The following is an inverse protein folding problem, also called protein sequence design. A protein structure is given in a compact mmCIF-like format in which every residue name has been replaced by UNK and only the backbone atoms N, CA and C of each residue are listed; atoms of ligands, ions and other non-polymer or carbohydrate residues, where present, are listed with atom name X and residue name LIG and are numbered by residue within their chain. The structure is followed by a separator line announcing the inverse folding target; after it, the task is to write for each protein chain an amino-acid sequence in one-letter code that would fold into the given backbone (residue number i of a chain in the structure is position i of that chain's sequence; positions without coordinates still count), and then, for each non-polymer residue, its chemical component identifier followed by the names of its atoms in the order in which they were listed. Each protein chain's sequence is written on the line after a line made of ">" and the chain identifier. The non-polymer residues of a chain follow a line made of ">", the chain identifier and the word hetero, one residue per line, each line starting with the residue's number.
data_IF_746024377776
#
_entry.id   IF_746024377776
#
_cell.length_a   1.000
_cell.length_b   1.000
_cell.length_c   1.000
_cell.angle_alpha   90.00
_cell.angle_beta   90.00
_cell.angle_gamma   90.00
#
_symmetry.space_group_name_H-M   'P 1'
#
loop_
_entity.id
_entity.type
_entity.pdbx_description
1 polymer ?
#
# COMPACT_ATOMS: atom_id res chain seq x y z
N UNK A 1 5.87 -26.59 37.67
CA UNK A 1 6.43 -25.16 38.00
C UNK A 1 6.81 -24.40 37.62
N UNK A 2 6.43 -22.20 37.83
CA UNK A 2 7.07 -21.68 36.93
C UNK A 2 8.52 -21.58 36.18
N UNK A 3 8.77 -21.37 35.50
CA UNK A 3 10.08 -21.20 34.77
C UNK A 3 9.40 -19.34 34.30
N UNK A 4 10.23 -18.48 35.09
CA UNK A 4 9.83 -17.11 34.35
C UNK A 4 11.28 -16.90 33.58
N UNK A 5 10.03 -16.44 32.32
CA UNK A 5 11.33 -16.22 31.61
C UNK A 5 10.49 -14.71 31.25
N UNK A 6 11.18 -13.65 31.86
CA UNK A 6 10.88 -12.36 31.74
C UNK A 6 11.78 -11.76 30.49
N UNK A 7 10.90 -12.19 29.24
CA UNK A 7 10.85 -11.81 27.78
C UNK A 7 11.41 -10.24 28.11
N UNK A 8 12.84 -9.32 28.40
CA UNK A 8 13.21 -8.56 27.88
C UNK A 8 13.54 -8.35 26.13
N UNK A 9 12.24 -7.64 26.12
CA UNK A 9 12.45 -7.61 24.71
C UNK A 9 13.44 -6.46 24.27
N UNK A 10 15.09 -7.13 23.84
CA UNK A 10 15.85 -6.19 23.66
C UNK A 10 15.58 -5.28 22.63
N UNK A 11 15.47 -3.93 22.84
CA UNK A 11 14.94 -3.35 21.41
C UNK A 11 16.31 -2.70 20.86
N UNK A 12 16.68 -3.47 19.99
CA UNK A 12 17.75 -3.16 18.93
C UNK A 12 17.93 -1.48 18.60
N UNK A 13 19.09 -0.75 19.03
CA UNK A 13 19.00 0.42 19.10
C UNK A 13 19.01 1.46 17.51
N UNK A 14 19.29 0.95 16.83
CA UNK A 14 19.11 0.80 15.28
C UNK A 14 17.76 0.33 14.67
N UNK A 15 17.05 -0.07 15.19
CA UNK A 15 15.64 -0.46 14.61
C UNK A 15 14.87 0.14 15.13
N UNK A 16 14.20 1.19 14.13
CA UNK A 16 12.72 2.04 14.50
C UNK A 16 11.46 0.77 14.04
N UNK A 17 10.74 0.47 15.36
CA UNK A 17 9.40 0.07 15.25
C UNK A 17 8.56 0.76 15.73
N UNK A 18 7.26 0.40 15.19
CA UNK A 18 5.80 0.67 15.99
C UNK A 18 5.43 -0.04 16.09
N UNK A 19 3.97 -0.63 16.82
CA UNK A 19 3.02 -1.22 17.36
C UNK A 19 1.54 -1.80 16.11
N UNK A 20 1.72 -0.12 15.33
CA UNK A 20 0.38 0.00 14.43
C UNK A 20 0.20 -1.46 13.41
N UNK A 21 -0.37 -1.86 13.46
CA UNK A 21 -0.69 -2.99 12.61
C UNK A 21 -1.23 -2.35 11.35
N UNK A 22 -0.81 -2.08 10.02
CA UNK A 22 -1.24 -1.28 9.30
C UNK A 22 -1.37 -2.42 7.66
N UNK A 23 -2.57 -1.98 6.67
CA UNK A 23 -1.96 -2.64 5.38
C UNK A 23 -2.24 -0.76 4.36
N UNK A 24 -1.95 -1.16 3.40
CA UNK A 24 -1.80 -0.10 2.27
C UNK A 24 -3.35 -0.41 1.42
N UNK A 25 -3.99 0.42 1.58
CA UNK A 25 -5.34 0.38 0.80
C UNK A 25 -4.63 0.04 -0.63
N UNK A 26 -3.80 0.16 -1.52
CA UNK A 26 -3.67 0.28 -2.51
C UNK A 26 -2.32 -1.34 -2.47
N UNK A 27 -2.67 -1.87 -4.30
CA UNK A 27 -1.15 -3.22 -3.88
C UNK A 27 0.22 -2.45 -4.83
N UNK A 28 -0.09 -1.50 -5.18
CA UNK A 28 0.71 -1.47 -5.80
C UNK A 28 1.17 -1.60 -7.45
N UNK A 29 0.09 -2.44 -7.36
CA UNK A 29 0.40 -3.76 -8.73
C UNK A 29 -1.29 -2.99 -9.49
N UNK A 30 -1.40 -3.11 -10.80
CA UNK A 30 -2.69 -3.27 -11.69
C UNK A 30 -3.06 -4.59 -12.10
N UNK A 31 -4.81 -4.79 -12.25
CA UNK A 31 -4.79 -6.24 -12.76
C UNK A 31 -3.78 -6.77 -13.80
N UNK A 32 -3.26 -6.10 -14.18
CA UNK A 32 -2.15 -6.75 -15.16
C UNK A 32 -0.80 -7.15 -14.89
N UNK A 33 -0.96 -6.47 -13.43
CA UNK A 33 0.52 -6.94 -12.70
C UNK A 33 1.56 -5.56 -13.29
N UNK A 34 1.07 -4.74 -13.54
CA UNK A 34 1.65 -3.64 -13.97
C UNK A 34 2.06 -2.24 -12.57
N UNK A 35 3.09 -1.81 -12.38
CA UNK A 35 3.40 -0.81 -11.51
C UNK A 35 1.94 0.29 -11.56
N UNK A 36 1.07 0.50 -10.38
CA UNK A 36 0.20 1.67 -10.21
C UNK A 36 1.24 2.73 -9.73
N UNK A 37 0.54 3.99 -10.80
CA UNK A 37 1.09 5.56 -10.50
C UNK A 37 0.16 6.30 -9.28
N UNK A 38 0.80 7.32 -8.82
CA UNK A 38 0.32 8.16 -8.09
C UNK A 38 0.64 9.43 -8.18
N UNK A 39 1.92 9.67 -9.11
CA UNK A 39 2.10 11.19 -9.54
C UNK A 39 2.92 11.10 -11.01
N UNK A 40 3.03 11.98 -11.73
CA UNK A 40 2.86 12.01 -13.47
C UNK A 40 3.52 12.93 -13.86
N UNK A 41 4.46 13.56 -13.77
CA UNK A 41 5.07 14.56 -14.24
C UNK A 41 6.01 14.71 -15.71
N UNK A 42 6.16 15.66 -16.24
CA UNK A 42 6.45 15.70 -17.60
C UNK A 42 7.42 14.68 -18.09
N UNK A 43 8.60 14.26 -17.27
CA UNK A 43 9.77 12.74 -17.49
C UNK A 43 9.24 11.95 -17.02
N UNK A 44 8.25 11.51 -16.04
CA UNK A 44 8.49 10.57 -14.80
C UNK A 44 7.46 10.25 -14.25
N UNK A 45 6.92 8.95 -14.02
CA UNK A 45 5.41 7.99 -13.22
C UNK A 45 6.43 7.95 -12.20
N UNK A 46 5.60 8.55 -11.04
CA UNK A 46 5.86 7.94 -9.56
C UNK A 46 4.81 7.04 -9.01
N UNK A 47 5.13 6.17 -7.70
CA UNK A 47 3.96 5.91 -6.79
C UNK A 47 4.28 6.16 -5.11
N UNK A 48 4.32 7.73 -4.91
CA UNK A 48 4.74 8.04 -3.56
C UNK A 48 3.58 8.35 -2.71
N UNK A 49 2.53 8.15 -2.96
CA UNK A 49 1.54 7.86 -2.13
C UNK A 49 0.95 6.61 -1.87
N UNK A 50 0.33 7.23 -0.54
CA UNK A 50 -0.54 5.92 0.46
C UNK A 50 -1.79 6.51 0.99
N UNK A 51 -2.68 5.57 1.36
CA UNK A 51 -3.50 5.49 2.42
C UNK A 51 -3.08 3.84 2.85
N UNK A 52 -2.85 4.22 4.38
CA UNK A 52 -3.09 3.35 5.42
C UNK A 52 -3.98 3.08 6.10
N UNK A 53 -4.97 1.61 6.50
CA UNK A 53 -5.35 1.45 7.16
C UNK A 53 -5.15 0.57 8.54
N UNK A 54 -6.12 0.37 9.80
CA UNK A 54 -5.99 -0.47 10.68
C UNK A 54 -6.35 -1.80 10.38
N UNK A 55 -5.77 -3.03 10.65
CA UNK A 55 -5.98 -4.29 10.13
C UNK A 55 -5.47 -5.20 12.11
N UNK A 56 -6.48 -6.22 11.56
CA UNK A 56 -6.19 -6.95 13.22
C UNK A 56 -5.12 -8.14 13.39
N UNK A 57 -4.43 -7.99 11.89
CA UNK A 57 -3.43 -9.49 11.09
C UNK A 57 -2.69 -8.79 9.92
N UNK A 58 -1.61 -9.16 9.84
CA UNK A 58 -0.37 -8.73 8.34
C UNK A 58 0.21 -9.55 8.39
N UNK A 59 -0.02 -11.22 7.58
CA UNK A 59 1.19 -11.75 8.22
C UNK A 59 2.06 -12.01 6.41
N UNK A 60 3.22 -12.50 5.83
CA UNK A 60 3.62 -12.38 4.97
C UNK A 60 3.92 -13.57 5.31
N UNK A 61 3.06 -14.60 4.15
CA UNK A 61 3.56 -15.63 3.54
C UNK A 61 4.31 -16.06 2.08
N UNK A 62 5.60 -16.44 2.70
CA UNK A 62 6.53 -16.82 2.06
C UNK A 62 5.76 -18.42 0.99
N UNK A 63 5.35 -17.84 -0.15
CA UNK A 63 5.09 -19.11 -1.17
C UNK A 63 6.53 -19.07 -1.60
N UNK A 64 6.61 -20.74 -1.27
CA UNK A 64 7.26 -21.53 -1.96
C UNK A 64 7.28 -21.65 -3.41
N UNK A 65 6.70 -20.76 -4.02
CA UNK A 65 6.21 -20.84 -5.79
C UNK A 65 7.36 -20.49 -6.66
N UNK A 66 7.59 -20.94 -7.67
CA UNK A 66 8.56 -20.99 -8.89
C UNK A 66 8.96 -18.99 -9.28
N UNK A 67 8.06 -18.42 -8.34
CA UNK A 67 7.47 -17.01 -8.94
C UNK A 67 8.29 -16.05 -7.42
N UNK A 68 8.57 -16.85 -6.57
CA UNK A 68 9.23 -15.89 -5.61
C UNK A 68 8.34 -14.71 -5.11
N UNK A 69 7.14 -14.53 -4.74
CA UNK A 69 5.81 -13.93 -4.74
C UNK A 69 5.71 -14.39 -3.41
N UNK A 70 5.78 -13.11 -2.31
CA UNK A 70 5.30 -13.57 -0.68
C UNK A 70 3.77 -13.09 -1.25
N UNK A 71 2.71 -14.03 -0.46
CA UNK A 71 1.52 -13.76 -0.71
C UNK A 71 1.19 -12.87 0.76
N UNK A 72 0.69 -11.57 1.00
CA UNK A 72 0.13 -10.93 1.85
C UNK A 72 -0.94 -11.44 2.71
N UNK A 73 -1.40 -12.57 3.55
CA UNK A 73 -2.75 -12.46 4.27
C UNK A 73 -2.80 -11.46 5.30
N UNK A 74 -4.43 -11.08 4.86
CA UNK A 74 -4.83 -9.84 5.86
C UNK A 74 -5.90 -10.45 6.30
N UNK A 75 -6.37 -9.85 7.88
CA UNK A 75 -7.23 -10.05 8.47
C UNK A 75 -7.51 -8.61 8.55
N UNK A 76 -9.10 -7.64 8.16
CA UNK A 76 -9.36 -6.68 8.87
C UNK A 76 -9.80 -6.43 10.54
N UNK A 77 -9.47 -5.34 10.48
CA UNK A 77 -10.46 -5.26 11.90
C UNK A 77 -11.86 -4.53 11.60
N UNK A 78 -11.93 -3.81 12.43
CA UNK A 78 -13.38 -3.23 12.39
C UNK A 78 -13.45 -2.06 11.32
N UNK A 79 -12.34 -1.72 10.98
CA UNK A 79 -12.30 -0.57 9.59
C UNK A 79 -11.98 -1.80 8.26
N UNK A 80 -12.97 -1.73 7.63
CA UNK A 80 -13.35 -2.77 6.58
C UNK A 80 -13.21 -1.74 5.22
N UNK A 81 -12.04 -2.27 4.03
CA UNK A 81 -12.27 -1.69 3.21
C UNK A 81 -13.18 -1.76 2.15
N UNK A 82 -14.20 -1.17 1.96
CA UNK A 82 -15.22 -1.72 0.73
C UNK A 82 -15.10 -2.07 -0.96
N UNK A 83 -14.39 -0.24 -0.83
CA UNK A 83 -13.86 -0.04 -2.48
C UNK A 83 -12.83 1.02 -2.29
N UNK A 84 -12.01 0.92 -3.43
CA UNK A 84 -11.15 2.01 -4.04
C UNK A 84 -11.43 2.20 -5.50
N UNK A 85 -11.01 3.57 -5.71
CA UNK A 85 -10.79 3.88 -6.76
C UNK A 85 -9.14 3.56 -7.58
N UNK A 86 -9.38 2.65 -8.39
CA UNK A 86 -8.29 1.68 -9.26
C UNK A 86 -7.40 3.61 -9.81
N UNK A 87 -5.95 2.91 -9.57
CA UNK A 87 -4.75 3.97 -10.05
C UNK A 87 -4.38 3.46 -11.39
N UNK A 88 -4.28 3.85 -12.34
CA UNK A 88 -3.87 3.21 -13.80
C UNK A 88 -2.40 3.34 -13.61
N UNK A 89 -1.59 2.62 -14.64
CA UNK A 89 0.18 2.75 -14.86
C UNK A 89 0.30 3.75 -15.84
N UNK A 90 1.36 3.50 -16.02
CA UNK A 90 2.08 4.82 -16.70
C UNK A 90 1.44 4.95 -18.31
N UNK A 91 1.42 3.88 -19.02
CA UNK A 91 1.52 3.73 -20.60
C UNK A 91 0.04 4.09 -20.39
N UNK A 92 -1.03 3.69 -19.60
CA UNK A 92 -2.19 4.99 -19.66
C UNK A 92 -1.83 5.95 -19.46
N UNK A 93 -1.54 6.42 -18.34
CA UNK A 93 -1.43 7.80 -18.35
C UNK A 93 -0.34 8.57 -19.56
N UNK A 94 0.60 7.98 -20.25
CA UNK A 94 1.38 8.44 -21.51
C UNK A 94 -0.28 8.88 -22.26
N UNK A 95 -0.94 7.88 -22.61
CA UNK A 95 -2.11 8.24 -23.76
C UNK A 95 -2.98 9.11 -23.24
N UNK A 96 -3.01 9.81 -22.02
CA UNK A 96 -3.90 11.13 -21.36
C UNK A 96 -3.39 12.20 -22.18
N UNK A 97 -4.44 13.70 -21.41
CA UNK A 97 -4.20 15.07 -21.55
C UNK A 97 -2.47 15.69 -20.82
N UNK A 98 -1.85 14.42 -20.34
CA UNK A 98 -0.81 15.11 -18.85
C UNK A 98 1.15 15.25 -20.55
N UNK A 99 1.59 15.29 -19.58
CA UNK A 99 1.73 15.49 -18.30
C UNK A 99 1.25 16.51 -17.58
N UNK A 100 0.78 16.25 -16.24
CA UNK A 100 0.83 16.78 -15.37
C UNK A 100 1.48 17.85 -13.89
N UNK A 101 1.37 19.22 -13.70
CA UNK A 101 0.01 19.65 -13.51
C UNK A 101 -0.64 20.16 -15.08
N UNK A 102 -1.49 20.57 -15.55
CA UNK A 102 -1.58 21.14 -16.51
C UNK A 102 -2.66 22.16 -16.64
N UNK A 103 -3.63 22.85 -17.63
CA UNK A 103 -4.76 23.93 -17.69
C UNK A 103 -6.00 22.58 -17.44
N UNK A 104 -5.97 21.89 -17.45
CA UNK A 104 -7.23 20.22 -16.69
C UNK A 104 -6.92 20.07 -15.78
N UNK A 105 -5.86 19.53 -15.51
CA UNK A 105 -5.39 18.78 -13.81
C UNK A 105 -4.75 19.74 -13.38
N UNK A 106 -5.11 20.27 -12.26
CA UNK A 106 -4.62 21.37 -11.56
C UNK A 106 -3.27 20.72 -10.33
N UNK A 107 -2.76 19.27 -10.55
CA UNK A 107 -1.84 18.76 -9.85
C UNK A 107 -1.42 17.65 -10.36
N UNK A 108 -0.04 17.84 -10.17
CA UNK A 108 0.65 16.04 -11.04
C UNK A 108 0.64 14.69 -9.92
N UNK A 109 -0.36 15.13 -9.14
CA UNK A 109 -0.85 13.85 -8.24
C UNK A 109 -2.30 13.18 -8.55
N UNK A 110 -1.99 11.82 -8.42
CA UNK A 110 -3.34 11.22 -8.42
C UNK A 110 -4.80 11.40 -7.27
N UNK A 111 -5.80 11.84 -6.88
CA UNK A 111 -6.06 11.65 -5.63
C UNK A 111 -6.37 10.31 -5.30
N UNK A 112 -5.87 9.58 -3.81
CA UNK A 112 -6.27 8.28 -3.64
C UNK A 112 -7.51 8.54 -3.07
N UNK A 113 -8.90 7.60 -3.63
CA UNK A 113 -10.06 7.73 -2.52
C UNK A 113 -10.21 5.74 -2.35
N UNK A 114 -10.50 6.09 -1.42
CA UNK A 114 -10.84 4.66 -0.64
C UNK A 114 -12.01 5.08 0.40
N UNK A 115 -13.62 3.84 0.40
CA UNK A 115 -14.51 4.26 1.21
C UNK A 115 -14.26 2.70 2.34
N UNK A 116 -14.43 3.13 3.91
CA UNK A 116 -14.36 2.59 4.59
C UNK A 116 -15.67 1.93 5.53
N UNK A 117 -15.77 1.11 6.04
CA UNK A 117 -17.00 0.87 6.92
C UNK A 117 -16.68 0.17 8.50
N UNK A 118 -16.77 1.27 9.18
CA UNK A 118 -16.95 1.46 10.85
C UNK A 118 -17.94 0.40 11.28
N UNK A 119 -17.32 -1.27 11.54
CA UNK A 119 -17.93 -1.83 12.62
C UNK A 119 -17.99 -1.70 13.76
#
# INVERSE_FOLDING_TARGET
>A
RFSDSTGVHECDPLKWTHNLKMASVYSHLTRNSAPEVSTFQSEDAHNPDFIFYSVKQRDVQKLNNKANQDAILLTEGPLHLVRRLTLPDETVLRSTLGPWPNSTTPSDHIPLIADFVLE
#
